data_IF_980750743087
#
_entry.id   IF_980750743087
#
_cell.length_a   1.000
_cell.length_b   1.000
_cell.length_c   1.000
_cell.angle_alpha   90.00
_cell.angle_beta   90.00
_cell.angle_gamma   90.00
#
_symmetry.space_group_name_H-M   'P 1'
#
loop_
_entity.id
_entity.type
_entity.pdbx_description
1 polymer ?
#
# COMPACT_ATOMS: atom_id res chain seq x y z
N UNK A 1 3.50 8.49 29.48
CA UNK A 1 4.60 7.75 29.55
C UNK A 1 5.39 7.00 28.45
N UNK A 2 4.04 6.61 27.98
CA UNK A 2 4.63 5.46 26.48
C UNK A 2 4.57 6.44 25.40
N UNK A 3 4.65 7.85 24.89
CA UNK A 3 5.06 8.44 23.74
C UNK A 3 6.60 9.16 24.06
N UNK A 4 6.57 9.23 25.05
CA UNK A 4 8.61 9.48 25.79
C UNK A 4 9.12 8.08 25.17
N UNK A 5 8.91 7.34 25.58
CA UNK A 5 9.64 5.75 25.23
C UNK A 5 9.71 5.82 23.52
N UNK A 6 8.46 6.11 22.89
CA UNK A 6 8.78 5.95 20.95
C UNK A 6 9.50 6.74 20.74
N UNK A 7 9.39 7.93 21.28
CA UNK A 7 10.50 9.19 20.94
C UNK A 7 12.19 8.98 21.05
N UNK A 8 12.05 8.79 22.45
CA UNK A 8 13.50 7.98 22.52
C UNK A 8 14.04 6.86 22.26
N UNK A 9 13.69 6.02 21.95
CA UNK A 9 13.88 4.97 21.06
C UNK A 9 13.81 5.10 19.38
N UNK A 10 13.13 6.05 19.17
CA UNK A 10 13.69 6.50 17.67
C UNK A 10 14.85 7.31 17.50
N UNK A 11 14.84 8.08 18.76
CA UNK A 11 16.23 9.08 18.37
C UNK A 11 17.46 7.93 18.21
N UNK A 12 17.27 7.11 19.55
CA UNK A 12 18.13 6.06 19.25
C UNK A 12 18.48 5.51 18.28
N UNK A 13 17.89 4.95 17.26
CA UNK A 13 17.78 5.15 16.30
C UNK A 13 18.21 5.72 15.14
N UNK A 14 17.85 6.99 15.32
CA UNK A 14 17.99 7.97 14.60
C UNK A 14 20.06 8.06 14.67
N UNK A 15 20.36 7.99 16.03
CA UNK A 15 21.88 8.26 16.32
C UNK A 15 22.83 6.94 15.75
N UNK A 16 22.33 6.06 15.25
CA UNK A 16 23.18 5.52 14.32
C UNK A 16 23.55 5.38 13.25
N UNK A 17 22.70 6.45 12.52
CA UNK A 17 23.26 6.62 11.09
C UNK A 17 23.48 8.51 10.73
N UNK A 18 22.78 9.06 11.91
CA UNK A 18 23.63 10.20 11.69
C UNK A 18 23.94 10.60 13.54
N UNK A 19 24.84 12.33 13.34
CA UNK A 19 25.05 12.54 14.01
C UNK A 19 24.00 13.32 15.26
N UNK A 20 24.24 13.88 16.35
CA UNK A 20 23.42 14.44 16.98
C UNK A 20 22.88 15.66 16.54
N UNK A 21 23.80 16.60 16.09
CA UNK A 21 23.96 17.62 15.51
C UNK A 21 23.26 17.91 14.28
N UNK A 22 22.66 16.70 13.63
CA UNK A 22 22.00 16.70 12.56
C UNK A 22 20.84 16.12 12.71
N UNK A 23 20.63 15.92 13.65
CA UNK A 23 18.93 15.71 14.14
C UNK A 23 18.41 16.87 14.79
N UNK A 24 17.42 17.61 14.51
CA UNK A 24 16.07 18.30 14.50
C UNK A 24 14.71 17.81 15.56
N UNK A 25 14.81 18.85 16.99
CA UNK A 25 13.36 18.80 17.21
C UNK A 25 12.12 18.30 15.94
N UNK A 26 12.39 19.05 14.73
CA UNK A 26 11.49 18.61 13.82
C UNK A 26 11.49 17.57 12.54
N UNK A 27 12.74 17.52 12.51
CA UNK A 27 13.16 15.90 12.02
C UNK A 27 12.95 14.63 12.68
N UNK A 28 12.83 14.63 14.09
CA UNK A 28 12.57 13.26 15.02
C UNK A 28 11.14 13.34 14.77
N UNK A 29 9.96 14.57 15.19
CA UNK A 29 8.92 14.65 15.19
C UNK A 29 8.50 14.18 13.73
N UNK A 30 8.77 15.00 12.94
CA UNK A 30 8.44 14.02 11.16
C UNK A 30 8.91 12.60 11.20
N UNK A 31 9.73 12.02 12.03
CA UNK A 31 9.56 10.99 11.65
C UNK A 31 8.68 9.73 12.38
N UNK A 32 8.68 10.88 13.96
CA UNK A 32 7.47 9.72 14.22
C UNK A 32 6.00 9.86 13.78
N UNK A 33 5.88 10.93 12.99
CA UNK A 33 4.19 11.55 12.09
C UNK A 33 4.35 10.10 11.27
N UNK A 34 5.98 10.15 10.55
CA UNK A 34 5.75 9.31 9.23
C UNK A 34 5.40 7.62 9.58
N UNK A 35 5.96 7.72 10.97
CA UNK A 35 5.84 6.11 11.40
C UNK A 35 4.54 6.05 12.11
N UNK A 36 3.87 6.78 12.61
CA UNK A 36 2.24 7.01 13.01
C UNK A 36 1.34 6.33 11.81
N UNK A 37 1.90 6.75 10.78
CA UNK A 37 1.51 6.01 9.76
C UNK A 37 1.66 4.47 9.04
N UNK A 38 2.42 3.52 10.04
CA UNK A 38 2.73 2.60 9.26
C UNK A 38 1.97 1.66 8.66
N UNK A 39 0.95 1.75 8.50
CA UNK A 39 -0.15 1.12 7.70
C UNK A 39 0.26 1.53 6.26
N UNK A 40 0.78 1.95 5.71
CA UNK A 40 0.72 2.99 4.70
C UNK A 40 2.59 2.89 4.14
N UNK A 41 3.45 2.65 5.24
CA UNK A 41 4.59 2.53 4.37
C UNK A 41 4.85 1.02 4.10
N UNK A 42 5.40 0.93 3.04
CA UNK A 42 5.64 -0.25 2.24
C UNK A 42 7.40 0.31 1.96
N UNK A 43 7.93 -1.17 2.17
CA UNK A 43 9.68 -1.08 2.19
C UNK A 43 10.04 -2.11 0.98
N UNK A 44 11.08 -1.19 -0.21
CA UNK A 44 11.29 -2.01 -1.36
C UNK A 44 12.52 -2.70 -0.80
N UNK A 45 13.34 -3.99 -1.45
CA UNK A 45 14.53 -4.20 -1.22
C UNK A 45 15.24 -4.67 -2.97
N UNK A 46 16.27 -3.80 -3.18
CA UNK A 46 16.85 -4.54 -4.20
C UNK A 46 17.13 -5.78 -4.47
N UNK A 47 17.19 -6.18 -3.40
CA UNK A 47 18.32 -7.81 -3.03
C UNK A 47 17.30 -9.05 -2.99
N UNK A 48 16.49 -8.45 -2.61
CA UNK A 48 14.56 -9.98 -2.49
C UNK A 48 14.06 -9.52 -3.45
N UNK A 49 13.96 -8.29 -4.19
CA UNK A 49 13.02 -8.19 -5.10
C UNK A 49 13.52 -8.01 -7.02
N UNK A 50 12.90 -8.52 -8.10
CA UNK A 50 13.51 -8.35 -8.79
C UNK A 50 12.99 -7.16 -9.89
N UNK A 51 14.40 -6.92 -10.50
CA UNK A 51 13.79 -5.60 -11.57
C UNK A 51 12.55 -5.40 -12.19
N UNK A 52 12.32 -6.81 -12.39
CA UNK A 52 10.72 -6.71 -12.88
C UNK A 52 9.79 -6.68 -12.50
N UNK A 53 9.65 -6.33 -11.02
CA UNK A 53 8.57 -5.90 -9.78
C UNK A 53 8.19 -4.57 -8.92
N UNK A 54 9.52 -3.76 -9.27
CA UNK A 54 9.27 -2.22 -9.12
C UNK A 54 8.54 -1.69 -9.26
N UNK A 55 7.19 -2.11 -10.55
CA UNK A 55 6.35 -1.27 -11.04
C UNK A 55 5.05 -2.19 -10.12
N UNK A 56 4.90 -3.24 -9.87
CA UNK A 56 3.97 -4.04 -9.32
C UNK A 56 3.76 -3.95 -7.95
N UNK A 57 5.09 -3.38 -7.36
CA UNK A 57 5.09 -2.85 -5.94
C UNK A 57 4.27 -1.55 -5.78
N UNK A 58 4.99 -0.28 -6.78
CA UNK A 58 3.93 0.76 -6.68
C UNK A 58 2.67 0.55 -6.57
N UNK A 59 2.53 -0.28 -7.94
CA UNK A 59 0.53 -0.92 -7.65
C UNK A 59 0.06 -1.19 -6.50
N UNK A 60 0.83 -2.22 -5.76
CA UNK A 60 0.35 -2.89 -4.80
C UNK A 60 0.01 -1.90 -3.30
N UNK A 61 1.08 -0.76 -3.70
CA UNK A 61 0.94 0.72 -2.43
C UNK A 61 0.11 1.40 -2.81
N UNK A 62 -0.51 1.72 -4.26
CA UNK A 62 -1.41 2.49 -4.72
C UNK A 62 -2.43 1.75 -4.78
N UNK A 63 -2.94 0.33 -4.40
CA UNK A 63 -4.18 0.05 -3.64
C UNK A 63 -4.04 -0.83 -2.38
N UNK A 64 -2.92 -0.38 -1.45
CA UNK A 64 -2.77 -1.07 -0.25
C UNK A 64 -4.09 -0.68 0.63
N UNK A 65 -5.16 -1.48 1.22
CA UNK A 65 -6.38 -1.45 1.61
C UNK A 65 -6.50 -0.41 2.41
N UNK A 66 -5.63 0.40 3.19
CA UNK A 66 -5.44 1.09 4.01
C UNK A 66 -5.47 2.71 3.92
N UNK A 67 -5.36 2.66 2.80
CA UNK A 67 -5.59 4.38 1.75
C UNK A 67 -7.12 4.02 1.95
N UNK A 68 -8.06 2.91 1.97
CA UNK A 68 -9.51 3.23 1.49
C UNK A 68 -10.44 2.85 2.66
N UNK A 69 -9.84 2.85 4.37
CA UNK A 69 -10.27 2.73 5.09
C UNK A 69 -11.23 2.98 5.76
N UNK A 70 -11.68 4.34 5.41
CA UNK A 70 -12.77 5.73 5.00
C UNK A 70 -14.14 4.61 4.38
N UNK A 71 -13.59 3.49 3.24
CA UNK A 71 -15.15 3.35 2.65
C UNK A 71 -15.68 2.16 3.57
N UNK A 72 -16.68 1.07 3.03
CA UNK A 72 -16.94 0.52 3.15
C UNK A 72 -16.45 -0.83 3.00
N UNK A 73 -16.11 -2.08 4.42
CA UNK A 73 -15.13 -3.08 4.10
C UNK A 73 -15.43 -3.93 2.67
N UNK A 74 -16.58 -3.93 2.68
CA UNK A 74 -17.77 -4.96 1.58
C UNK A 74 -17.43 -4.25 -0.04
N UNK A 75 -17.33 -3.19 0.04
CA UNK A 75 -16.45 -2.50 -1.39
C UNK A 75 -15.48 -1.63 -1.60
N UNK A 76 -14.63 -1.47 -0.67
CA UNK A 76 -13.12 -1.21 -0.70
C UNK A 76 -12.08 -1.93 -1.90
N UNK A 77 -12.55 -3.21 -2.27
CA UNK A 77 -11.91 -3.80 -3.20
C UNK A 77 -11.97 -3.32 -5.20
N UNK A 78 -13.61 -2.18 -5.14
CA UNK A 78 -13.88 -1.82 -6.29
C UNK A 78 -13.47 -0.76 -6.76
N UNK A 79 -12.12 0.46 -5.88
CA UNK A 79 -11.56 1.55 -6.68
C UNK A 79 -10.58 0.85 -6.70
N UNK A 80 -10.13 -0.17 -5.76
CA UNK A 80 -8.62 -0.52 -6.15
C UNK A 80 -8.10 -1.28 -7.49
N UNK A 81 -9.36 -2.33 -7.59
CA UNK A 81 -9.19 -2.91 -8.77
C UNK A 81 -9.27 -2.17 -9.92
N UNK A 82 -10.06 -1.21 -9.85
CA UNK A 82 -10.38 0.39 -10.56
C UNK A 82 -8.53 0.51 -11.49
N UNK A 83 -8.17 1.12 -10.29
CA UNK A 83 -6.74 1.53 -10.19
C UNK A 83 -5.85 0.35 -11.10
N UNK A 84 -5.61 -1.02 -10.56
CA UNK A 84 -5.00 -1.81 -11.23
C UNK A 84 -5.43 -2.42 -12.34
N UNK A 85 -5.95 -1.75 -13.13
CA UNK A 85 -6.81 -2.12 -14.46
C UNK A 85 -6.36 -0.93 -15.43
N UNK A 86 -6.60 0.34 -14.88
CA UNK A 86 -6.45 1.55 -15.39
C UNK A 86 -4.72 1.59 -15.60
N UNK A 87 -3.61 0.82 -14.87
CA UNK A 87 -2.76 0.74 -14.79
C UNK A 87 -1.98 -0.29 -15.64
N UNK A 88 -2.87 -0.99 -16.07
CA UNK A 88 -2.52 -2.19 -17.24
C UNK A 88 -1.70 -3.41 -16.03
N UNK A 89 -1.69 -3.65 -14.50
CA UNK A 89 -1.29 -4.55 -13.57
C UNK A 89 -1.81 -5.60 -12.89
N UNK A 90 -2.77 -5.51 -13.54
CA UNK A 90 -4.17 -6.28 -13.01
C UNK A 90 -3.58 -7.92 -12.51
N UNK A 91 -2.71 -8.52 -13.56
CA UNK A 91 -2.15 -9.97 -13.51
C UNK A 91 -1.14 -9.49 -12.51
N UNK A 92 -1.14 -9.02 -11.44
CA UNK A 92 0.04 -9.32 -10.42
C UNK A 92 -1.08 -8.88 -8.83
N UNK A 93 -2.21 -8.09 -8.92
CA UNK A 93 -2.74 -7.80 -7.95
C UNK A 93 -4.29 -8.11 -7.78
N UNK A 94 -5.16 -8.69 -8.73
CA UNK A 94 -6.37 -9.00 -9.10
C UNK A 94 -6.47 -10.07 -7.91
N UNK A 95 -5.96 -11.33 -8.12
CA UNK A 95 -6.27 -12.58 -6.95
C UNK A 95 -6.13 -12.04 -5.50
N UNK A 96 -5.21 -10.75 -4.95
CA UNK A 96 -5.42 -10.45 -3.79
C UNK A 96 -6.64 -9.49 -3.79
N UNK A 97 -6.93 -8.42 -4.13
CA UNK A 97 -7.91 -7.56 -4.36
C UNK A 97 -9.50 -8.64 -4.65
N UNK A 98 -9.73 -9.54 -4.92
CA UNK A 98 -10.79 -10.59 -5.57
C UNK A 98 -11.17 -11.46 -4.28
N UNK A 99 -9.84 -12.08 -3.62
CA UNK A 99 -9.64 -12.57 -1.66
C UNK A 99 -10.13 -11.83 -0.77
N UNK A 100 -10.11 -10.43 -0.74
CA UNK A 100 -10.92 -9.56 -0.11
C UNK A 100 -12.69 -8.58 -0.54
N UNK A 101 -13.14 -9.21 -1.74
CA UNK A 101 -14.00 -9.32 -2.10
C UNK A 101 -15.62 -9.68 -1.31
N UNK A 102 -16.33 -9.47 -0.69
CA UNK A 102 -17.32 -10.26 -0.33
C UNK A 102 -18.80 -10.56 -2.27
N UNK A 103 -18.23 -11.91 -2.54
CA UNK A 103 -18.75 -12.12 -3.98
C UNK A 103 -20.34 -12.12 -3.60
N UNK A 104 -20.63 -11.31 -4.34
CA UNK A 104 -22.60 -11.83 -4.67
C UNK A 104 -22.46 -12.64 -6.13
N UNK A 105 -23.68 -13.56 -6.56
CA UNK A 105 -23.57 -14.36 -7.77
C UNK A 105 -23.72 -12.80 -9.14
N UNK A 106 -24.61 -11.58 -8.91
CA UNK A 106 -24.69 -10.76 -9.58
C UNK A 106 -23.35 -9.89 -10.21
N UNK A 107 -22.63 -9.74 -8.74
CA UNK A 107 -21.28 -8.83 -8.71
C UNK A 107 -20.57 -9.71 -9.49
N UNK A 108 -20.35 -11.17 -9.65
CA UNK A 108 -19.43 -11.84 -10.08
C UNK A 108 -19.66 -12.01 -11.62
N UNK A 109 -21.23 -11.97 -12.12
CA UNK A 109 -21.41 -11.96 -13.60
C UNK A 109 -21.33 -10.65 -14.22
N UNK A 110 -21.99 -9.20 -13.31
CA UNK A 110 -21.30 -8.33 -14.00
C UNK A 110 -19.51 -8.08 -14.10
N UNK A 111 -18.72 -8.47 -12.91
CA UNK A 111 -17.36 -8.25 -13.59
C UNK A 111 -17.00 -9.18 -14.57
N UNK A 112 -17.11 -10.26 -14.57
CA UNK A 112 -16.55 -11.00 -15.83
C UNK A 112 -17.20 -10.55 -17.06
N UNK A 113 -17.93 -10.10 -17.50
CA UNK A 113 -18.67 -9.25 -18.97
C UNK A 113 -17.73 -7.69 -18.92
N UNK A 114 -17.80 -7.08 -17.72
CA UNK A 114 -16.79 -6.32 -17.79
C UNK A 114 -15.47 -6.52 -18.31
N UNK A 115 -14.53 -7.61 -17.53
CA UNK A 115 -13.10 -8.12 -18.20
C UNK A 115 -13.29 -8.33 -19.38
N UNK A 116 -14.19 -9.44 -19.95
CA UNK A 116 -14.32 -9.89 -21.42
C UNK A 116 -14.32 -8.72 -22.65
N UNK A 117 -14.74 -7.81 -21.87
CA UNK A 117 -14.72 -6.26 -22.92
C UNK A 117 -13.55 -5.60 -23.01
N UNK A 118 -12.68 -5.75 -21.73
CA UNK A 118 -11.53 -5.04 -21.25
C UNK A 118 -10.20 -5.77 -22.06
N UNK A 119 -10.33 -7.78 -21.91
CA UNK A 119 -9.32 -8.15 -22.52
C UNK A 119 -9.46 -8.38 -23.98
N UNK A 120 -10.89 -8.30 -24.65
CA UNK A 120 -10.75 -8.88 -26.53
C UNK A 120 -10.32 -7.16 -27.19
N UNK A 121 -9.55 -6.40 -26.47
CA UNK A 121 -8.85 -5.47 -27.79
C UNK A 121 -7.25 -5.69 -27.51
N UNK A 122 -6.85 -6.59 -27.17
CA UNK A 122 -5.13 -6.92 -27.53
C UNK A 122 -5.26 -7.95 -28.45
#
# INVERSE_FOLDING_TARGET
MVENEIRERILEIMLQFWKGEEITSESLDSVIRILSYSDLIEFFSYEKDSDGTLDAKIVSSLINPALFNSLDPKANWKPRLKIALELDRSDFVVEKILNDAEWTVRLKSTFIIWWFRKTKVS
#
